data_IF_529460353607
#
_entry.id   IF_529460353607
#
_cell.length_a   1.000
_cell.length_b   1.000
_cell.length_c   1.000
_cell.angle_alpha   90.00
_cell.angle_beta   90.00
_cell.angle_gamma   90.00
#
_symmetry.space_group_name_H-M   'P 1'
#
loop_
_entity.id
_entity.type
_entity.pdbx_description
1 polymer ?
#
# COMPACT_ATOMS: atom_id res chain seq x y z
N UNK A 1 68.41 -46.44 -52.73
CA UNK A 1 67.48 -45.31 -52.41
C UNK A 1 66.74 -45.19 -53.28
N UNK A 2 65.61 -45.32 -53.15
CA UNK A 2 64.18 -44.99 -53.25
C UNK A 2 63.35 -44.51 -54.26
N UNK A 3 62.68 -45.37 -54.83
CA UNK A 3 61.21 -45.81 -54.57
C UNK A 3 60.12 -44.69 -54.62
N UNK A 4 59.29 -44.43 -55.50
CA UNK A 4 58.32 -44.36 -55.34
C UNK A 4 57.45 -43.59 -56.22
N UNK A 5 56.36 -44.75 -57.21
CA UNK A 5 55.39 -43.92 -57.88
C UNK A 5 54.12 -43.54 -56.90
N UNK A 6 53.52 -42.60 -57.08
CA UNK A 6 52.12 -42.05 -56.46
C UNK A 6 51.04 -42.55 -57.33
N UNK A 7 50.86 -43.64 -56.22
CA UNK A 7 49.51 -44.18 -56.49
C UNK A 7 48.56 -43.00 -56.63
N UNK A 8 47.61 -42.61 -57.94
CA UNK A 8 46.37 -42.45 -57.68
C UNK A 8 45.24 -42.89 -57.42
N UNK A 9 44.58 -43.00 -56.44
CA UNK A 9 43.84 -43.77 -56.45
C UNK A 9 42.87 -43.18 -54.95
N UNK A 10 41.59 -42.67 -55.01
CA UNK A 10 41.17 -42.11 -53.62
C UNK A 10 40.08 -40.96 -53.85
N UNK A 11 39.14 -40.65 -54.39
CA UNK A 11 38.59 -39.70 -53.88
C UNK A 11 36.72 -40.33 -54.87
N UNK A 12 36.56 -40.91 -53.59
CA UNK A 12 34.77 -41.32 -54.12
C UNK A 12 33.58 -41.36 -53.02
N UNK A 13 34.39 -41.13 -51.62
CA UNK A 13 33.72 -41.55 -50.45
C UNK A 13 32.87 -39.79 -49.96
N UNK A 14 32.83 -39.13 -50.02
CA UNK A 14 32.77 -37.81 -49.54
C UNK A 14 31.48 -37.22 -49.61
N UNK A 15 30.53 -37.83 -50.30
CA UNK A 15 29.19 -37.69 -51.00
C UNK A 15 27.70 -38.13 -50.03
N UNK A 16 28.31 -38.74 -49.28
CA UNK A 16 26.87 -39.38 -48.56
C UNK A 16 27.15 -39.01 -46.97
N UNK A 17 28.07 -38.52 -46.56
CA UNK A 17 27.97 -38.08 -45.15
C UNK A 17 27.30 -36.68 -44.87
N UNK A 18 27.14 -36.10 -46.09
CA UNK A 18 26.57 -34.97 -45.86
C UNK A 18 25.21 -34.52 -45.51
N UNK A 19 24.11 -35.24 -45.75
CA UNK A 19 23.12 -35.13 -45.49
C UNK A 19 22.46 -35.65 -44.24
N UNK A 20 23.42 -36.89 -43.66
CA UNK A 20 22.93 -37.02 -42.51
C UNK A 20 23.38 -36.19 -41.31
N UNK A 21 23.95 -34.62 -41.41
CA UNK A 21 24.62 -33.82 -40.29
C UNK A 21 23.81 -32.82 -40.39
N UNK A 22 23.26 -32.57 -41.68
CA UNK A 22 22.16 -31.38 -41.84
C UNK A 22 20.88 -31.89 -41.29
N UNK A 23 20.56 -32.87 -41.11
CA UNK A 23 19.16 -33.38 -40.95
C UNK A 23 19.81 -33.61 -39.02
N UNK A 24 20.52 -33.67 -38.73
CA UNK A 24 21.02 -33.99 -37.01
C UNK A 24 20.65 -32.30 -36.65
N UNK A 25 21.73 -31.42 -37.58
CA UNK A 25 21.45 -30.08 -36.88
C UNK A 25 20.61 -29.62 -37.12
N UNK A 26 19.23 -29.92 -38.00
CA UNK A 26 18.01 -29.61 -37.89
C UNK A 26 17.18 -29.50 -36.60
N UNK A 27 16.75 -30.80 -36.39
CA UNK A 27 16.68 -31.27 -35.11
C UNK A 27 17.17 -30.82 -34.16
N UNK A 28 18.16 -30.66 -33.99
CA UNK A 28 18.79 -29.91 -32.73
C UNK A 28 18.37 -28.06 -32.81
N UNK A 29 18.09 -28.00 -34.14
CA UNK A 29 17.20 -26.77 -34.08
C UNK A 29 16.30 -25.98 -33.41
N UNK A 30 15.42 -27.35 -33.73
CA UNK A 30 13.55 -27.74 -33.25
C UNK A 30 13.74 -27.59 -31.64
N UNK A 31 14.67 -28.58 -31.45
CA UNK A 31 14.72 -28.82 -29.82
C UNK A 31 15.32 -27.29 -29.29
N UNK A 32 16.19 -26.95 -29.55
CA UNK A 32 16.07 -25.43 -29.01
C UNK A 32 15.43 -23.81 -28.86
N UNK A 33 14.39 -24.70 -30.45
CA UNK A 33 13.48 -23.87 -30.40
C UNK A 33 12.11 -24.12 -29.53
N UNK A 34 12.35 -25.35 -29.25
CA UNK A 34 10.99 -25.70 -28.53
C UNK A 34 11.46 -25.29 -26.98
N UNK A 35 12.83 -25.45 -26.55
CA UNK A 35 13.17 -25.04 -24.94
C UNK A 35 12.75 -23.75 -24.98
N UNK A 36 13.40 -22.48 -25.62
CA UNK A 36 12.92 -21.19 -26.34
C UNK A 36 11.74 -20.77 -25.73
N UNK A 37 10.58 -21.72 -26.23
CA UNK A 37 9.23 -21.56 -26.43
C UNK A 37 8.49 -22.04 -25.03
N UNK A 38 8.93 -23.03 -24.43
CA UNK A 38 9.01 -23.81 -23.15
C UNK A 38 9.35 -22.49 -22.08
N UNK A 39 10.41 -21.88 -22.26
CA UNK A 39 10.99 -20.82 -21.29
C UNK A 39 9.90 -19.40 -21.47
N UNK A 40 9.92 -18.97 -22.58
CA UNK A 40 8.83 -17.70 -22.98
C UNK A 40 7.44 -18.04 -22.33
N UNK A 41 7.10 -19.27 -22.70
CA UNK A 41 5.95 -19.83 -22.17
C UNK A 41 5.68 -19.44 -20.71
N UNK A 42 6.49 -20.40 -19.67
CA UNK A 42 6.83 -20.21 -18.10
C UNK A 42 7.29 -18.63 -17.66
N UNK A 43 7.73 -17.98 -18.22
CA UNK A 43 8.16 -16.38 -18.08
C UNK A 43 6.60 -15.66 -18.39
N UNK A 44 5.86 -15.98 -19.39
CA UNK A 44 4.82 -15.56 -19.27
C UNK A 44 3.54 -15.62 -18.33
N UNK A 45 3.44 -17.10 -17.57
CA UNK A 45 2.33 -17.54 -16.72
C UNK A 45 3.17 -16.65 -15.34
N UNK A 46 4.09 -16.67 -15.24
CA UNK A 46 4.77 -16.18 -13.61
C UNK A 46 4.71 -14.05 -14.18
N UNK A 47 4.30 -13.98 -14.98
CA UNK A 47 3.96 -12.22 -14.93
C UNK A 47 2.77 -11.33 -14.82
N UNK A 48 1.90 -12.99 -15.23
CA UNK A 48 -0.42 -13.24 -14.99
C UNK A 48 -0.12 -12.76 -13.46
N UNK A 49 0.78 -12.75 -12.11
CA UNK A 49 0.44 -11.66 -11.01
C UNK A 49 0.16 -10.28 -10.81
N UNK A 50 -0.11 -9.77 -11.89
CA UNK A 50 -0.43 -8.58 -11.93
C UNK A 50 -1.83 -7.88 -11.63
N UNK A 51 -1.31 -7.24 -10.33
CA UNK A 51 -2.35 -6.21 -10.05
C UNK A 51 -4.04 -6.02 -9.51
N UNK A 52 -3.73 -6.64 -8.28
CA UNK A 52 -5.30 -7.02 -7.11
C UNK A 52 -6.01 -5.06 -7.41
N UNK A 53 -6.39 -4.75 -8.23
CA UNK A 53 -7.21 -3.45 -8.69
C UNK A 53 -7.89 -3.48 -6.68
N UNK A 54 -7.53 -2.60 -5.85
CA UNK A 54 -8.20 -2.35 -4.62
C UNK A 54 -9.77 -1.74 -4.79
N UNK A 55 -10.56 -2.86 -4.46
CA UNK A 55 -12.47 -2.24 -4.99
C UNK A 55 -12.58 -1.00 -4.64
N UNK A 56 -13.27 -0.69 -4.86
CA UNK A 56 -13.97 1.19 -4.68
C UNK A 56 -14.89 0.36 -3.37
N UNK A 57 -14.88 -0.64 -3.26
CA UNK A 57 -16.58 -0.90 -2.14
C UNK A 57 -15.25 -1.28 -0.79
N UNK A 58 -14.17 -1.90 -0.91
CA UNK A 58 -12.98 -1.94 0.15
C UNK A 58 -12.97 -0.23 0.74
N UNK A 59 -12.73 0.60 -0.23
CA UNK A 59 -12.32 2.53 0.22
C UNK A 59 -13.57 2.37 0.80
N UNK A 60 -14.78 2.57 0.27
CA UNK A 60 -16.04 3.04 0.79
C UNK A 60 -16.25 2.36 1.97
N UNK A 61 -15.90 0.96 2.47
CA UNK A 61 -16.46 0.36 3.84
C UNK A 61 -14.85 0.81 4.89
N UNK A 62 -14.09 1.54 4.28
CA UNK A 62 -13.03 1.87 5.38
C UNK A 62 -13.38 3.58 5.75
N UNK A 63 -13.67 3.92 4.99
CA UNK A 63 -14.31 5.47 5.08
C UNK A 63 -15.03 5.81 5.66
N UNK A 64 -16.28 4.25 5.57
CA UNK A 64 -17.21 5.03 6.43
C UNK A 64 -16.83 4.30 7.98
N UNK A 65 -16.05 2.92 8.24
CA UNK A 65 -15.67 2.47 9.62
C UNK A 65 -14.65 4.44 10.21
N UNK A 66 -14.00 4.89 9.42
CA UNK A 66 -13.74 6.30 9.85
C UNK A 66 -14.50 7.03 10.38
N UNK A 67 -15.23 7.52 9.59
CA UNK A 67 -16.28 8.36 9.94
C UNK A 67 -17.18 8.16 11.14
N UNK A 68 -17.81 6.75 10.93
CA UNK A 68 -18.29 6.53 12.48
C UNK A 68 -17.31 6.50 13.60
N UNK A 69 -16.40 6.22 13.90
CA UNK A 69 -15.21 5.90 14.24
C UNK A 69 -14.88 7.69 15.13
N UNK A 70 -14.51 8.67 13.86
CA UNK A 70 -13.92 9.90 14.38
C UNK A 70 -15.53 10.75 15.56
N UNK A 71 -16.72 10.28 14.44
CA UNK A 71 -17.98 10.76 15.14
C UNK A 71 -17.85 10.53 16.71
N UNK A 72 -17.94 9.38 17.53
CA UNK A 72 -18.04 8.55 18.11
C UNK A 72 -16.69 9.05 19.26
N UNK A 73 -15.45 9.38 18.47
CA UNK A 73 -14.29 9.65 19.28
C UNK A 73 -14.74 11.26 19.55
N UNK A 74 -15.01 12.23 18.83
CA UNK A 74 -15.91 13.67 18.49
C UNK A 74 -16.63 13.62 20.00
N UNK A 75 -17.81 12.92 19.90
CA UNK A 75 -18.77 13.02 20.59
C UNK A 75 -18.16 12.53 21.71
N UNK A 76 -17.72 11.73 22.43
CA UNK A 76 -16.90 11.18 23.55
C UNK A 76 -15.97 12.19 24.22
N UNK A 77 -15.21 13.06 23.49
CA UNK A 77 -14.33 14.13 23.85
C UNK A 77 -15.31 15.41 24.09
N UNK A 78 -16.26 15.57 23.46
CA UNK A 78 -17.01 16.81 24.21
C UNK A 78 -17.97 16.80 24.80
N UNK A 79 -18.44 15.66 25.21
CA UNK A 79 -19.45 15.31 26.51
C UNK A 79 -18.62 14.77 27.46
N UNK A 80 -17.54 13.48 27.43
CA UNK A 80 -16.87 13.33 28.70
C UNK A 80 -15.43 14.01 29.32
N UNK A 81 -15.14 14.51 28.16
CA UNK A 81 -13.36 14.55 28.32
C UNK A 81 -12.80 16.31 28.90
N UNK A 82 -13.98 17.09 27.81
CA UNK A 82 -13.74 18.39 27.93
C UNK A 82 -14.76 18.79 28.92
N UNK A 83 -15.91 18.34 29.42
CA UNK A 83 -16.61 19.26 30.58
C UNK A 83 -15.73 18.78 31.92
N UNK A 84 -15.31 17.08 31.71
CA UNK A 84 -15.15 16.65 33.23
C UNK A 84 -13.28 17.24 33.24
N UNK A 85 -12.49 17.64 32.67
CA UNK A 85 -11.25 17.97 32.21
C UNK A 85 -10.27 16.91 32.47
N UNK A 86 -10.84 15.59 31.97
CA UNK A 86 -10.58 14.43 31.46
C UNK A 86 -9.48 14.62 29.95
N UNK A 87 -8.21 14.22 29.93
CA UNK A 87 -7.26 14.23 28.99
C UNK A 87 -7.00 13.25 28.95
N UNK A 88 -6.79 13.14 27.24
CA UNK A 88 -6.67 11.69 26.33
C UNK A 88 -4.82 11.72 26.07
N UNK A 89 -4.12 10.34 26.12
CA UNK A 89 -3.01 10.88 25.08
C UNK A 89 -2.53 11.70 23.70
N UNK A 90 -1.50 11.98 23.80
CA UNK A 90 -0.78 12.27 22.27
C UNK A 90 -1.36 13.97 22.24
N UNK A 91 -1.80 13.99 20.83
CA UNK A 91 -1.74 15.02 20.21
C UNK A 91 -3.33 15.60 20.86
N UNK A 92 -4.51 14.65 20.79
CA UNK A 92 -5.82 14.84 21.46
C UNK A 92 -5.51 15.41 22.49
N UNK A 93 -4.76 14.79 23.35
CA UNK A 93 -4.61 15.43 25.37
C UNK A 93 -4.10 16.90 25.09
N UNK A 94 -2.93 17.09 24.16
CA UNK A 94 -2.23 18.20 24.42
C UNK A 94 -3.64 19.41 23.95
N UNK A 95 -4.57 19.12 22.75
CA UNK A 95 -5.45 19.80 22.20
C UNK A 95 -5.95 20.18 23.30
N UNK A 96 -6.83 19.22 24.05
CA UNK A 96 -7.44 19.41 25.34
C UNK A 96 -7.06 20.61 26.37
N UNK A 97 -6.21 20.29 26.78
CA UNK A 97 -5.43 21.22 27.65
C UNK A 97 -5.35 22.33 27.04
N UNK A 98 -5.07 22.51 25.65
CA UNK A 98 -4.67 23.68 25.42
C UNK A 98 -6.22 25.17 25.07
N UNK A 99 -7.18 23.92 24.50
CA UNK A 99 -8.58 24.27 24.18
C UNK A 99 -8.92 25.16 25.92
N UNK A 100 -8.55 24.50 26.88
CA UNK A 100 -8.75 25.08 28.11
C UNK A 100 -8.20 26.44 28.62
N UNK A 101 -6.48 26.49 28.08
CA UNK A 101 -5.97 27.21 28.48
C UNK A 101 -6.53 28.65 27.91
N UNK A 102 -6.53 28.38 26.41
CA UNK A 102 -6.70 29.63 25.19
C UNK A 102 -8.15 29.70 25.32
N UNK A 103 -9.52 29.21 25.51
CA UNK A 103 -11.25 28.88 25.24
C UNK A 103 -11.11 29.35 24.13
N UNK A 104 -10.33 28.42 23.21
CA UNK A 104 -10.74 28.02 21.83
C UNK A 104 -11.48 26.72 21.38
N UNK A 105 -11.98 26.51 20.36
CA UNK A 105 -12.86 25.29 20.41
C UNK A 105 -11.43 24.22 20.27
N UNK A 106 -11.99 23.14 20.79
CA UNK A 106 -10.94 21.69 20.83
C UNK A 106 -10.77 21.29 19.42
N UNK A 107 -11.85 21.23 18.52
CA UNK A 107 -11.76 21.31 17.14
C UNK A 107 -10.63 22.07 16.30
N UNK A 108 -10.12 23.21 16.59
CA UNK A 108 -9.04 23.54 16.01
C UNK A 108 -7.95 23.47 16.46
N UNK A 109 -7.63 23.21 17.58
CA UNK A 109 -6.06 22.66 18.32
C UNK A 109 -5.92 20.91 17.66
N UNK A 110 -7.19 20.60 17.53
CA UNK A 110 -7.14 19.00 16.83
C UNK A 110 -6.82 18.90 15.52
N UNK A 111 -7.39 19.80 14.98
CA UNK A 111 -7.13 20.03 13.07
C UNK A 111 -5.16 20.47 12.76
N UNK A 112 -4.92 21.67 13.74
CA UNK A 112 -3.76 22.43 13.43
C UNK A 112 -2.61 21.65 14.17
N UNK A 113 -2.91 21.15 15.36
CA UNK A 113 -1.48 19.97 15.80
C UNK A 113 -1.58 18.82 14.85
N UNK A 114 -2.57 18.02 14.33
CA UNK A 114 -2.61 17.22 13.39
C UNK A 114 -1.52 17.27 12.21
N UNK A 115 -1.94 18.73 12.39
CA UNK A 115 -1.40 18.99 10.76
C UNK A 115 0.40 18.42 10.27
N UNK A 116 1.10 19.06 11.66
CA UNK A 116 2.75 18.39 10.90
C UNK A 116 2.70 16.98 11.22
N UNK A 117 1.92 16.37 12.38
CA UNK A 117 2.11 14.43 11.88
C UNK A 117 1.52 13.90 10.62
N UNK A 118 0.60 14.93 9.72
CA UNK A 118 0.07 14.74 8.63
C UNK A 118 0.90 15.08 7.44
N UNK A 119 1.63 15.63 7.14
CA UNK A 119 2.77 15.87 6.68
C UNK A 119 3.71 15.19 6.50
N UNK A 120 4.21 14.30 7.71
CA UNK A 120 5.13 14.07 8.52
C UNK A 120 4.70 12.10 7.93
N UNK A 121 3.32 11.93 8.34
CA UNK A 121 2.84 10.54 7.87
C UNK A 121 2.82 10.37 6.57
N UNK A 122 2.48 11.61 5.58
CA UNK A 122 2.30 11.85 4.38
C UNK A 122 3.68 11.41 3.55
N UNK A 123 4.92 11.79 4.30
CA UNK A 123 6.24 11.44 3.64
C UNK A 123 6.60 10.01 4.36
N UNK A 124 6.47 9.46 5.10
CA UNK A 124 6.51 8.13 5.97
C UNK A 124 5.89 7.06 5.40
N UNK A 125 4.99 7.10 5.81
CA UNK A 125 4.07 5.84 5.72
C UNK A 125 3.14 6.05 4.17
N UNK A 126 2.90 7.54 3.64
CA UNK A 126 2.30 7.52 2.60
C UNK A 126 1.04 7.82 1.96
N UNK A 127 0.52 8.34 0.95
CA UNK A 127 -0.73 9.19 0.81
C UNK A 127 -2.19 8.44 1.59
N UNK A 128 -2.23 7.22 1.07
CA UNK A 128 -3.66 6.70 1.26
C UNK A 128 -3.63 6.72 3.07
N UNK A 129 -2.72 6.75 3.79
CA UNK A 129 -3.01 6.92 5.26
C UNK A 129 -3.10 7.94 5.36
N UNK A 130 -2.48 8.97 5.12
CA UNK A 130 -2.35 10.39 5.16
C UNK A 130 -4.11 10.59 4.91
N UNK A 131 -4.25 10.52 3.54
CA UNK A 131 -6.32 10.84 3.70
C UNK A 131 -7.06 10.41 4.89
N UNK A 132 -6.39 8.94 5.09
CA UNK A 132 -7.16 8.82 6.35
C UNK A 132 -7.32 9.07 7.63
N UNK A 133 -6.10 9.45 7.43
CA UNK A 133 -6.27 10.40 9.15
C UNK A 133 -6.72 11.78 8.79
N UNK A 134 -6.42 12.16 8.06
CA UNK A 134 -6.98 13.80 7.40
C UNK A 134 -8.19 13.65 7.56
N UNK A 135 -9.33 12.64 6.96
CA UNK A 135 -10.57 12.40 6.77
C UNK A 135 -10.97 12.28 8.21
N UNK A 136 -10.15 11.58 8.94
CA UNK A 136 -10.56 11.38 10.43
C UNK A 136 -10.88 12.21 11.45
N UNK A 137 -9.32 13.32 11.76
CA UNK A 137 -10.05 14.27 12.02
C UNK A 137 -10.36 15.44 11.65
N UNK A 138 -10.55 15.86 10.46
CA UNK A 138 -11.39 16.41 9.88
C UNK A 138 -12.83 16.11 10.53
N UNK A 139 -13.52 14.94 10.47
CA UNK A 139 -14.87 14.45 11.15
C UNK A 139 -14.67 14.50 12.63
N UNK A 140 -13.69 14.21 12.96
CA UNK A 140 -13.42 14.64 14.80
C UNK A 140 -13.47 16.31 15.05
N UNK A 141 -12.87 17.09 14.37
CA UNK A 141 -12.83 18.27 14.77
C UNK A 141 -14.35 18.50 14.06
N UNK A 142 -14.92 18.44 13.46
CA UNK A 142 -16.22 18.91 12.87
C UNK A 142 -17.44 18.28 14.08
N UNK A 143 -17.32 17.15 14.72
CA UNK A 143 -18.09 16.73 15.19
C UNK A 143 -17.55 17.18 16.48
N UNK A 144 -16.23 17.40 17.29
CA UNK A 144 -16.49 18.47 18.51
C UNK A 144 -16.71 19.73 18.03
N UNK A 145 -16.65 20.81 17.19
CA UNK A 145 -16.51 21.68 16.65
C UNK A 145 -18.70 22.35 17.03
N UNK A 146 -19.44 21.07 16.19
CA UNK A 146 -20.54 21.02 15.92
C UNK A 146 -21.48 20.62 17.50
N UNK A 147 -20.64 20.00 18.47
CA UNK A 147 -21.14 19.80 19.37
C UNK A 147 -20.46 21.10 20.92
N UNK A 148 -20.16 21.80 20.16
CA UNK A 148 -19.23 23.03 21.28
C UNK A 148 -20.38 23.94 21.50
N UNK A 149 -21.29 23.52 20.80
CA UNK A 149 -22.39 24.83 20.91
C UNK A 149 -23.69 23.86 22.39
N UNK A 150 -23.44 22.85 22.35
CA UNK A 150 -24.48 22.05 23.37
C UNK A 150 -23.88 21.74 24.83
N UNK A 151 -24.85 22.45 25.36
CA UNK A 151 -24.17 22.00 27.23
C UNK A 151 -23.84 20.73 27.46
N UNK A 152 -23.07 21.07 28.29
CA UNK A 152 -22.30 19.32 29.07
C UNK A 152 -23.65 19.02 29.15
N UNK A 153 -23.95 17.66 29.23
CA UNK A 153 -24.63 16.20 29.43
C UNK A 153 -24.51 16.21 30.75
N UNK A 154 -23.35 16.39 31.67
CA UNK A 154 -23.28 15.67 33.06
C UNK A 154 -21.55 16.62 33.67
N UNK A 155 -21.93 16.51 34.76
CA UNK A 155 -21.09 17.55 35.77
C UNK A 155 -20.12 16.43 36.64
N UNK A 156 -20.54 15.01 36.36
CA UNK A 156 -19.78 14.32 37.71
C UNK A 156 -18.64 13.43 37.20
N UNK A 157 -17.43 13.98 37.09
CA UNK A 157 -16.35 13.10 36.61
C UNK A 157 -15.88 11.40 37.00
N UNK A 158 -16.91 11.23 37.83
CA UNK A 158 -17.15 9.32 37.64
C UNK A 158 -17.59 8.92 36.59
N UNK A 159 -18.79 9.17 36.27
CA UNK A 159 -19.40 8.57 34.66
C UNK A 159 -18.53 9.15 33.61
N UNK A 160 -18.27 10.20 33.42
CA UNK A 160 -16.33 10.40 32.00
C UNK A 160 -16.00 9.44 32.41
N UNK A 161 -15.27 8.96 33.62
CA UNK A 161 -14.38 8.10 33.36
C UNK A 161 -14.07 6.57 33.15
N UNK A 162 -15.22 5.65 33.47
CA UNK A 162 -15.90 4.29 33.70
C UNK A 162 -16.39 3.90 32.49
#
# INVERSE_FOLDING_TARGET
>A
MEHLTTNTSADSNSSKGSHASASQDMNQFEGIAQLGALDSAAISSVQQYQHTKISLIKLLKRIIFIVIGSVLMGVGLELFLVPNQITDGGVTGISIILSYVTSVPLGVFLFLLNLPFLIIGYKQIGKTFALSTLLGVLVMSLSTTLLHDVSAFTENTFLAAV
#
